data_IF_414167880640
#
_entry.id   IF_414167880640
#
_cell.length_a   1.000
_cell.length_b   1.000
_cell.length_c   1.000
_cell.angle_alpha   90.00
_cell.angle_beta   90.00
_cell.angle_gamma   90.00
#
_symmetry.space_group_name_H-M   'P 1'
#
loop_
_entity.id
_entity.type
_entity.pdbx_description
1 polymer ?
#
# COMPACT_ATOMS: atom_id res chain seq x y z
N UNK A 1 34.26 3.34 2.90
CA UNK A 1 34.16 3.83 1.53
C UNK A 1 33.26 3.53 0.55
N UNK A 2 31.90 3.55 0.83
CA UNK A 2 30.91 2.59 -0.17
C UNK A 2 30.87 3.69 -1.16
N UNK A 3 31.09 3.05 -2.29
CA UNK A 3 30.81 3.38 -3.69
C UNK A 3 29.81 3.86 -4.07
N UNK A 4 28.69 4.92 -4.06
CA UNK A 4 27.72 5.68 -4.02
C UNK A 4 28.10 5.58 -5.77
N UNK A 5 27.41 4.32 -6.37
CA UNK A 5 26.98 4.33 -8.21
C UNK A 5 25.82 5.08 -8.18
N UNK A 6 25.85 6.15 -8.85
CA UNK A 6 25.30 7.41 -9.21
C UNK A 6 24.77 6.29 -10.45
N UNK A 7 23.45 5.43 -10.73
CA UNK A 7 22.83 5.73 -12.37
C UNK A 7 22.34 6.20 -12.63
N UNK A 8 23.56 7.34 -12.97
CA UNK A 8 22.44 8.44 -14.27
C UNK A 8 21.80 7.78 -15.31
N UNK A 9 20.69 7.21 -15.04
CA UNK A 9 20.26 6.88 -16.24
C UNK A 9 19.75 8.44 -17.19
N UNK A 10 20.27 8.43 -17.93
CA UNK A 10 19.99 9.92 -19.12
C UNK A 10 18.55 9.31 -19.60
N UNK A 11 18.09 10.05 -19.17
CA UNK A 11 16.67 10.06 -19.74
C UNK A 11 16.36 10.82 -21.20
N UNK A 12 16.25 9.83 -21.57
CA UNK A 12 16.30 9.91 -23.14
C UNK A 12 14.60 10.70 -23.38
N UNK A 13 15.24 11.47 -23.31
CA UNK A 13 13.09 12.39 -23.28
C UNK A 13 13.05 11.72 -24.92
N UNK A 14 12.23 10.81 -25.02
CA UNK A 14 11.48 10.70 -26.47
C UNK A 14 10.66 10.88 -26.29
N UNK A 15 10.57 12.65 -26.99
CA UNK A 15 9.13 13.63 -27.50
C UNK A 15 8.69 12.69 -28.30
N UNK A 16 7.73 11.58 -28.12
CA UNK A 16 7.12 10.70 -28.57
C UNK A 16 5.85 11.16 -28.48
N UNK A 17 5.22 11.87 -29.44
CA UNK A 17 4.20 12.04 -29.95
C UNK A 17 3.43 10.83 -30.01
N UNK A 18 2.83 10.42 -29.20
CA UNK A 18 1.46 9.54 -29.66
C UNK A 18 2.03 7.92 -29.43
N UNK A 19 2.94 7.64 -28.50
CA UNK A 19 3.10 6.55 -27.45
C UNK A 19 2.42 6.02 -26.41
N UNK A 20 1.14 5.50 -26.89
CA UNK A 20 0.36 5.04 -25.69
C UNK A 20 0.65 4.02 -24.61
N UNK A 21 0.16 4.28 -23.45
CA UNK A 21 0.81 3.42 -22.07
C UNK A 21 -0.45 2.19 -22.12
N UNK A 22 0.53 1.08 -21.86
CA UNK A 22 -0.11 0.01 -21.54
C UNK A 22 -0.36 -0.30 -19.93
N UNK A 23 -0.97 -0.71 -19.24
CA UNK A 23 -1.58 -0.94 -18.32
C UNK A 23 -0.03 -1.59 -17.05
N UNK A 24 0.56 -2.92 -18.18
CA UNK A 24 1.78 -2.80 -17.51
C UNK A 24 2.55 -2.30 -17.27
N UNK A 25 3.02 -1.03 -18.71
CA UNK A 25 3.89 0.16 -18.30
C UNK A 25 3.99 0.96 -17.22
N UNK A 26 2.22 1.08 -16.82
CA UNK A 26 1.64 1.62 -16.06
C UNK A 26 2.05 1.67 -14.46
N UNK A 27 1.92 0.33 -14.11
CA UNK A 27 1.98 -0.14 -13.00
C UNK A 27 3.83 -0.12 -12.70
N UNK A 28 4.77 -0.45 -13.69
CA UNK A 28 5.91 -0.68 -13.61
C UNK A 28 6.25 0.60 -13.24
N UNK A 29 5.69 1.84 -13.98
CA UNK A 29 5.66 3.76 -13.67
C UNK A 29 5.71 3.86 -12.25
N UNK A 30 4.70 3.25 -11.68
CA UNK A 30 4.03 3.42 -10.44
C UNK A 30 4.77 2.62 -9.39
N UNK A 31 5.56 1.66 -9.36
CA UNK A 31 6.26 0.73 -8.69
C UNK A 31 7.32 1.43 -8.58
N UNK A 32 8.72 1.88 -9.61
CA UNK A 32 9.45 2.51 -9.87
C UNK A 32 9.36 3.94 -8.85
N UNK A 33 8.26 4.78 -8.75
CA UNK A 33 8.33 5.73 -7.86
C UNK A 33 7.69 5.73 -6.94
N UNK A 34 7.20 4.38 -6.27
CA UNK A 34 6.37 4.64 -5.21
C UNK A 34 7.13 4.85 -3.98
N UNK A 35 6.81 6.46 -3.48
CA UNK A 35 7.54 6.70 -2.44
C UNK A 35 7.20 5.35 -1.06
N UNK A 36 5.94 5.21 -1.22
CA UNK A 36 5.84 4.21 -0.22
C UNK A 36 6.47 2.99 0.08
N UNK A 37 6.47 2.40 -1.38
CA UNK A 37 7.81 1.65 -1.60
C UNK A 37 9.10 1.50 -0.87
N UNK A 38 9.37 3.08 -1.09
CA UNK A 38 10.58 2.88 -0.62
C UNK A 38 10.83 3.05 0.97
N UNK A 39 9.99 3.97 1.38
CA UNK A 39 9.86 3.79 3.25
C UNK A 39 9.81 2.29 2.92
N UNK A 40 9.10 1.37 2.49
CA UNK A 40 9.15 -0.18 3.26
C UNK A 40 10.44 -0.48 3.33
N UNK A 41 11.58 -0.57 1.85
CA UNK A 41 12.77 -1.00 1.86
C UNK A 41 13.37 -0.54 3.08
N UNK A 42 13.53 0.53 3.23
CA UNK A 42 14.17 1.57 4.45
C UNK A 42 14.09 0.88 5.67
N UNK A 43 12.46 0.56 5.61
CA UNK A 43 11.86 -0.61 6.92
C UNK A 43 12.82 -1.49 7.21
N UNK A 44 12.92 -2.24 5.75
CA UNK A 44 13.37 -3.75 5.49
C UNK A 44 14.83 -3.63 6.50
N UNK A 45 15.64 -2.45 5.93
CA UNK A 45 17.05 -2.31 6.17
C UNK A 45 17.15 -1.74 7.77
N UNK A 46 16.18 -1.14 8.15
CA UNK A 46 16.22 -0.57 9.29
C UNK A 46 16.02 -2.15 10.18
N UNK A 47 14.87 -2.84 10.27
CA UNK A 47 14.61 -4.45 10.83
C UNK A 47 15.80 -4.72 10.66
N UNK A 48 16.46 -5.13 9.80
CA UNK A 48 17.52 -6.04 9.35
C UNK A 48 18.75 -5.41 10.55
N UNK A 49 19.10 -4.35 10.45
CA UNK A 49 20.13 -3.63 11.37
C UNK A 49 20.16 -3.84 12.80
N UNK A 50 18.79 -3.92 12.99
CA UNK A 50 18.23 -4.25 14.74
C UNK A 50 18.37 -5.14 15.22
N UNK A 51 18.07 -6.61 14.02
CA UNK A 51 18.49 -8.07 14.16
C UNK A 51 19.95 -8.05 14.28
N UNK A 52 21.14 -7.71 13.23
CA UNK A 52 22.07 -7.57 13.62
C UNK A 52 22.96 -6.92 14.82
N UNK A 53 22.33 -5.94 15.43
CA UNK A 53 22.17 -5.15 16.70
C UNK A 53 21.71 -6.10 17.82
N UNK A 54 20.69 -7.02 17.66
CA UNK A 54 20.53 -7.98 18.78
C UNK A 54 21.48 -9.04 18.77
N UNK A 55 21.76 -9.66 17.68
CA UNK A 55 22.73 -10.79 17.21
C UNK A 55 24.28 -10.26 18.32
N UNK A 56 24.53 -8.80 18.34
CA UNK A 56 26.07 -8.82 18.63
C UNK A 56 26.34 -8.20 20.18
N UNK A 57 25.18 -8.51 20.66
CA UNK A 57 24.12 -8.36 22.00
C UNK A 57 24.88 -9.30 22.73
N UNK A 58 25.54 -10.40 22.51
CA UNK A 58 26.65 -11.35 22.63
C UNK A 58 28.22 -10.99 22.81
N UNK A 59 28.23 -9.83 22.25
CA UNK A 59 30.35 -9.71 21.64
C UNK A 59 30.40 -8.68 23.00
N UNK A 60 31.45 -8.91 23.32
CA UNK A 60 31.91 -8.10 24.40
C UNK A 60 31.82 -6.09 24.16
N UNK A 61 31.30 -5.43 25.29
CA UNK A 61 31.45 -4.14 25.15
C UNK A 61 32.48 -3.47 25.70
N UNK A 62 32.84 -2.64 24.98
CA UNK A 62 34.39 -1.93 25.62
C UNK A 62 33.70 -0.61 25.76
N UNK A 63 33.48 -0.18 27.32
CA UNK A 63 33.36 1.89 27.10
C UNK A 63 34.12 2.42 28.24
N UNK A 64 34.33 3.66 28.12
CA UNK A 64 34.85 4.40 28.68
C UNK A 64 34.52 5.63 29.22
N UNK A 65 34.66 5.95 30.36
CA UNK A 65 33.84 7.02 30.83
C UNK A 65 34.69 7.85 31.98
N UNK A 66 34.63 9.26 31.93
CA UNK A 66 35.35 10.18 33.03
C UNK A 66 34.20 11.25 33.75
N UNK A 67 34.67 11.37 34.87
CA UNK A 67 33.53 11.65 35.41
C UNK A 67 34.69 12.91 36.59
N UNK A 68 34.21 13.95 36.15
CA UNK A 68 35.01 15.11 37.60
C UNK A 68 33.63 15.05 38.11
N UNK A 69 34.54 15.55 40.05
CA UNK A 69 33.59 15.53 40.96
C UNK A 69 33.99 16.49 41.57
N UNK A 70 32.95 17.23 42.03
CA UNK A 70 32.95 18.92 42.80
C UNK A 70 32.63 19.13 43.71
N UNK A 71 33.21 18.64 44.94
CA UNK A 71 32.53 18.60 46.35
C UNK A 71 31.85 19.99 47.42
N UNK A 72 30.93 20.62 47.35
CA UNK A 72 30.76 21.35 48.16
C UNK A 72 30.83 20.97 49.69
N UNK A 73 31.07 19.61 50.49
CA UNK A 73 30.33 19.55 51.68
C UNK A 73 31.58 19.56 52.16
N UNK A 74 32.34 19.76 53.44
CA UNK A 74 33.49 19.77 54.07
C UNK A 74 34.21 18.42 54.37
N UNK A 75 34.68 17.81 53.62
CA UNK A 75 35.77 15.83 53.70
C UNK A 75 36.73 16.42 54.88
N UNK A 76 37.05 15.09 55.20
CA UNK A 76 37.60 14.57 56.50
C UNK A 76 39.37 14.30 55.31
N UNK A 77 39.06 14.03 54.24
CA UNK A 77 40.42 14.24 53.57
C UNK A 77 40.83 15.49 52.42
N UNK A 78 39.87 16.73 52.66
CA UNK A 78 40.55 18.37 52.13
C UNK A 78 40.61 18.12 50.65
N UNK A 79 39.66 17.46 49.97
CA UNK A 79 39.93 17.41 48.95
C UNK A 79 38.01 18.15 48.29
N UNK A 80 38.09 19.43 47.69
CA UNK A 80 36.96 19.76 46.83
C UNK A 80 36.91 19.20 45.50
N UNK A 81 37.78 18.55 44.63
CA UNK A 81 37.38 18.25 43.57
C UNK A 81 38.34 16.85 42.90
N UNK A 82 37.75 16.22 42.50
CA UNK A 82 38.61 14.55 41.87
C UNK A 82 38.15 14.35 40.50
N UNK A 83 39.01 14.16 39.77
CA UNK A 83 38.24 13.24 38.44
C UNK A 83 38.95 11.37 38.18
N UNK A 84 37.89 11.10 37.72
CA UNK A 84 38.24 9.39 37.29
C UNK A 84 38.06 9.09 36.03
N UNK A 85 38.90 8.49 35.20
CA UNK A 85 38.63 8.09 34.39
C UNK A 85 38.57 6.20 33.94
N UNK A 86 37.37 5.98 33.31
CA UNK A 86 37.66 4.16 33.86
C UNK A 86 37.01 3.77 32.30
N UNK A 87 38.15 2.50 32.08
CA UNK A 87 37.89 2.39 30.81
C UNK A 87 37.12 0.58 31.59
N UNK A 88 36.23 0.13 30.71
CA UNK A 88 35.80 -1.28 30.52
C UNK A 88 35.20 -2.15 29.39
N UNK A 89 35.57 -3.39 30.11
CA UNK A 89 35.29 -4.20 28.83
C UNK A 89 34.28 -5.34 29.12
N UNK A 90 32.79 -5.33 29.31
CA UNK A 90 31.65 -6.41 29.82
C UNK A 90 31.47 -7.46 28.80
N UNK A 91 31.70 -8.44 29.45
CA UNK A 91 31.39 -9.44 28.16
C UNK A 91 30.13 -10.16 29.15
N UNK A 92 28.86 -10.37 28.50
CA UNK A 92 27.32 -11.22 29.27
C UNK A 92 27.53 -12.49 28.71
N UNK A 93 27.77 -13.25 29.59
CA UNK A 93 27.82 -14.60 29.57
C UNK A 93 26.61 -15.74 29.41
N UNK A 94 25.51 -15.08 30.48
CA UNK A 94 24.06 -15.60 30.81
C UNK A 94 23.60 -14.36 31.07
N UNK A 95 22.10 -14.21 30.82
CA UNK A 95 21.15 -13.22 31.08
C UNK A 95 20.01 -13.79 31.07
N UNK A 96 19.53 -14.83 31.42
CA UNK A 96 18.53 -15.97 31.42
C UNK A 96 17.44 -16.04 30.17
N UNK A 97 18.17 -15.86 29.43
CA UNK A 97 18.12 -16.21 27.74
C UNK A 97 17.41 -15.38 27.00
N UNK A 98 17.46 -13.94 27.80
CA UNK A 98 17.37 -12.71 27.19
C UNK A 98 17.79 -12.29 25.63
N UNK A 99 19.51 -12.68 25.55
CA UNK A 99 19.83 -11.72 24.15
C UNK A 99 19.10 -13.20 23.09
N UNK A 100 19.10 -13.79 23.25
CA UNK A 100 18.86 -15.85 22.28
C UNK A 100 17.20 -15.03 22.28
N UNK A 101 16.28 -14.76 23.03
CA UNK A 101 14.83 -14.17 22.67
C UNK A 101 15.06 -13.03 22.20
N UNK A 102 15.80 -11.91 22.27
CA UNK A 102 15.68 -10.98 21.62
C UNK A 102 16.11 -10.85 19.84
N UNK A 103 17.21 -11.63 20.16
CA UNK A 103 17.57 -11.82 18.57
C UNK A 103 16.86 -12.72 17.59
N UNK A 104 15.92 -13.72 18.36
CA UNK A 104 15.20 -14.60 17.91
C UNK A 104 13.85 -13.51 17.46
N UNK A 105 13.26 -13.19 18.58
CA UNK A 105 12.26 -11.72 18.23
C UNK A 105 12.19 -10.86 17.17
N UNK A 106 13.53 -10.31 17.04
CA UNK A 106 14.39 -9.25 16.29
C UNK A 106 14.22 -9.82 14.25
N UNK A 107 14.49 -11.21 14.48
CA UNK A 107 14.72 -12.14 13.53
C UNK A 107 13.35 -12.28 12.67
N UNK A 108 12.04 -12.31 13.57
CA UNK A 108 11.08 -12.70 13.19
C UNK A 108 10.44 -11.26 12.61
N UNK A 109 11.12 -10.03 13.19
CA UNK A 109 10.57 -8.98 12.83
C UNK A 109 10.91 -8.43 11.74
N UNK A 110 12.58 -9.01 11.22
CA UNK A 110 13.23 -8.89 9.75
C UNK A 110 11.93 -9.73 8.93
N UNK A 111 11.55 -10.61 8.96
CA UNK A 111 10.94 -11.67 8.21
C UNK A 111 9.66 -10.74 7.93
N UNK A 112 8.99 -10.62 9.14
CA UNK A 112 7.58 -9.75 9.20
C UNK A 112 7.98 -8.65 7.86
N UNK A 113 8.73 -7.62 8.54
CA UNK A 113 8.94 -6.80 7.36
C UNK A 113 9.64 -7.28 5.89
N UNK A 114 9.76 -8.18 5.51
CA UNK A 114 9.77 -8.67 4.14
C UNK A 114 8.86 -8.53 3.37
N UNK A 115 7.60 -9.38 4.38
CA UNK A 115 6.13 -10.55 4.39
C UNK A 115 5.47 -8.69 3.67
N UNK A 116 5.92 -8.05 4.42
CA UNK A 116 5.05 -6.64 4.72
C UNK A 116 5.39 -5.43 3.20
N UNK A 117 6.76 -5.50 3.05
CA UNK A 117 7.10 -4.85 2.02
C UNK A 117 6.34 -5.50 0.68
N UNK A 118 6.43 -6.93 0.54
CA UNK A 118 5.32 -7.22 -0.64
C UNK A 118 3.92 -7.48 -0.59
N UNK A 119 3.41 -7.55 0.63
CA UNK A 119 1.65 -6.82 0.45
C UNK A 119 1.81 -5.55 0.09
N UNK A 120 2.42 -5.09 0.51
CA UNK A 120 2.55 -2.56 -0.23
C UNK A 120 2.86 -3.06 -1.70
N UNK A 121 3.65 -4.07 -2.40
CA UNK A 121 3.91 -3.74 -3.51
C UNK A 121 2.56 -4.46 -4.22
N UNK A 122 1.84 -5.16 -3.72
CA UNK A 122 0.39 -5.91 -4.42
C UNK A 122 -0.58 -4.40 -4.41
N UNK A 123 -0.58 -4.30 -3.31
CA UNK A 123 -1.13 -2.83 -2.56
C UNK A 123 -1.28 -1.53 -3.84
N UNK A 124 0.25 -1.30 -4.42
CA UNK A 124 0.57 -0.34 -4.85
C UNK A 124 0.03 -0.81 -7.02
N UNK A 125 0.38 -1.73 -7.16
CA UNK A 125 0.04 -2.48 -7.88
C UNK A 125 -2.08 -2.11 -8.47
N UNK A 126 -2.25 -2.56 -7.78
CA UNK A 126 -3.82 -2.42 -7.38
C UNK A 126 -4.08 -0.88 -7.65
N UNK A 127 -3.88 -0.22 -7.14
CA UNK A 127 -3.89 0.92 -6.94
C UNK A 127 -3.64 1.78 -8.32
N UNK A 128 -2.79 1.24 -8.84
CA UNK A 128 -1.95 1.57 -10.01
C UNK A 128 -3.44 0.95 -11.45
N UNK A 129 -3.74 0.05 -11.34
CA UNK A 129 -4.65 -0.71 -11.97
C UNK A 129 -6.50 0.13 -11.94
N UNK A 130 -6.17 0.27 -10.47
CA UNK A 130 -7.47 1.09 -10.38
C UNK A 130 -7.51 2.98 -10.95
N UNK A 131 -6.38 3.19 -10.99
CA UNK A 131 -5.88 4.66 -11.58
C UNK A 131 -6.29 4.32 -13.11
N UNK A 132 -5.60 3.59 -13.24
CA UNK A 132 -5.98 3.14 -14.85
C UNK A 132 -7.41 2.82 -15.86
N UNK A 133 -8.16 2.12 -14.91
CA UNK A 133 -8.86 1.86 -15.45
C UNK A 133 -10.04 3.13 -15.03
N UNK A 134 -10.11 3.61 -13.93
CA UNK A 134 -11.23 5.09 -13.66
C UNK A 134 -10.63 6.13 -14.91
N UNK A 135 -8.99 6.30 -15.48
CA UNK A 135 -9.04 7.32 -16.48
C UNK A 135 -9.68 6.82 -17.68
N UNK A 136 -9.38 5.48 -18.18
CA UNK A 136 -10.09 5.23 -19.24
C UNK A 136 -11.59 4.98 -19.28
N UNK A 137 -12.16 4.72 -18.07
CA UNK A 137 -13.71 4.83 -17.86
C UNK A 137 -13.93 6.31 -18.18
N UNK A 138 -13.42 7.19 -17.47
CA UNK A 138 -13.54 8.59 -17.55
C UNK A 138 -13.34 9.09 -18.89
N UNK A 139 -12.18 8.48 -19.85
CA UNK A 139 -11.72 9.11 -21.07
C UNK A 139 -13.09 8.70 -21.86
N UNK A 140 -13.42 7.71 -22.28
CA UNK A 140 -14.87 6.87 -22.70
C UNK A 140 -16.03 7.29 -22.86
N UNK A 141 -16.28 7.71 -21.36
CA UNK A 141 -17.39 8.94 -21.11
C UNK A 141 -17.64 10.34 -20.95
N UNK A 142 -16.36 10.98 -21.23
CA UNK A 142 -16.30 12.26 -21.80
C UNK A 142 -16.38 12.28 -23.17
N UNK A 143 -15.90 11.65 -24.18
CA UNK A 143 -16.09 10.97 -25.47
C UNK A 143 -17.45 10.91 -25.83
N UNK A 144 -18.05 9.98 -25.53
CA UNK A 144 -19.38 10.00 -25.66
C UNK A 144 -20.33 10.99 -25.49
N UNK A 145 -20.21 11.74 -24.45
CA UNK A 145 -20.80 13.17 -23.71
C UNK A 145 -20.25 14.36 -25.05
N UNK A 146 -19.26 14.21 -25.30
CA UNK A 146 -19.28 15.23 -26.38
C UNK A 146 -19.62 14.66 -27.49
N UNK A 147 -20.11 13.92 -27.80
CA UNK A 147 -20.18 13.03 -29.70
C UNK A 147 -22.07 13.40 -29.06
N UNK A 148 -22.53 12.93 -28.15
CA UNK A 148 -23.74 13.12 -27.51
C UNK A 148 -24.48 15.04 -28.00
N UNK A 149 -23.86 15.44 -27.35
CA UNK A 149 -24.13 16.75 -27.35
C UNK A 149 -23.99 17.38 -29.09
N UNK A 150 -22.85 16.95 -29.58
CA UNK A 150 -22.88 17.67 -30.82
C UNK A 150 -24.15 16.64 -31.74
N UNK A 151 -24.73 15.60 -31.29
CA UNK A 151 -25.97 15.12 -31.71
C UNK A 151 -27.06 15.29 -31.46
N UNK A 152 -27.45 16.36 -30.58
CA UNK A 152 -28.30 17.10 -30.15
C UNK A 152 -27.95 18.46 -30.48
N UNK A 153 -27.18 19.33 -30.79
CA UNK A 153 -27.15 20.24 -31.85
C UNK A 153 -27.43 20.15 -32.90
N UNK A 154 -26.89 19.00 -33.68
CA UNK A 154 -27.61 19.03 -35.11
C UNK A 154 -28.87 18.74 -35.37
N UNK A 155 -30.15 18.25 -34.37
CA UNK A 155 -31.16 17.77 -33.82
C UNK A 155 -31.82 18.95 -33.98
N UNK A 156 -31.25 19.99 -33.01
CA UNK A 156 -32.20 21.56 -32.63
C UNK A 156 -32.15 22.30 -33.89
N UNK A 157 -30.94 22.25 -34.58
CA UNK A 157 -30.55 23.05 -35.67
C UNK A 157 -31.90 22.68 -36.86
N UNK A 158 -32.07 21.06 -36.85
CA UNK A 158 -33.33 19.99 -37.59
C UNK A 158 -34.54 21.13 -37.23
N UNK A 159 -34.53 21.15 -35.85
CA UNK A 159 -36.18 21.66 -35.06
C UNK A 159 -36.35 22.94 -35.64
N UNK A 160 -35.17 23.67 -35.54
CA UNK A 160 -35.02 24.88 -35.38
C UNK A 160 -35.72 25.61 -36.84
N UNK A 161 -35.05 24.95 -37.97
CA UNK A 161 -35.61 25.20 -39.37
C UNK A 161 -37.24 25.11 -39.22
N UNK A 162 -37.59 23.85 -39.14
CA UNK A 162 -38.51 23.10 -39.37
C UNK A 162 -39.71 23.98 -38.42
N UNK A 163 -39.16 24.48 -37.41
CA UNK A 163 -40.18 25.89 -36.80
C UNK A 163 -40.60 26.81 -36.95
N UNK A 164 -39.23 27.43 -37.89
CA UNK A 164 -39.13 28.97 -38.66
C UNK A 164 -39.97 28.31 -40.13
N UNK A 165 -39.89 27.51 -40.51
CA UNK A 165 -40.98 26.92 -42.07
C UNK A 165 -42.23 26.78 -41.80
N UNK A 166 -42.49 26.45 -40.05
CA UNK A 166 -43.83 26.82 -39.57
C UNK A 166 -44.81 24.77 -39.55
N UNK A 167 -43.33 24.06 -39.76
CA UNK A 167 -43.56 22.68 -39.74
C UNK A 167 -43.38 21.81 -38.28
N UNK A 168 -43.33 23.03 -37.25
CA UNK A 168 -43.08 22.47 -36.28
C UNK A 168 -43.53 23.16 -34.78
N UNK A 169 -44.30 23.03 -34.25
CA UNK A 169 -44.55 23.54 -32.67
C UNK A 169 -43.53 24.37 -31.49
N UNK A 170 -43.92 25.49 -31.17
CA UNK A 170 -42.38 26.51 -30.50
C UNK A 170 -42.25 25.12 -29.20
N UNK A 171 -43.33 24.60 -28.64
CA UNK A 171 -43.10 23.37 -27.21
C UNK A 171 -41.46 22.18 -27.96
N UNK A 172 -41.87 22.32 -29.25
CA UNK A 172 -40.84 21.24 -29.40
C UNK A 172 -39.16 21.72 -29.71
N UNK A 173 -39.24 23.24 -29.57
CA UNK A 173 -37.69 23.84 -30.30
C UNK A 173 -37.73 24.14 -28.70
N UNK A 174 -38.28 24.28 -27.37
CA UNK A 174 -38.05 24.61 -26.29
C UNK A 174 -37.75 23.12 -25.62
N UNK A 175 -38.24 22.23 -25.89
CA UNK A 175 -37.54 20.91 -25.63
C UNK A 175 -36.40 20.43 -25.78
N UNK A 176 -35.90 20.60 -27.24
CA UNK A 176 -34.75 20.32 -27.52
C UNK A 176 -33.69 21.00 -26.96
N UNK A 177 -34.04 22.65 -26.95
CA UNK A 177 -32.93 23.51 -26.21
C UNK A 177 -32.75 23.21 -24.89
N UNK A 178 -33.85 23.02 -24.00
CA UNK A 178 -34.05 22.40 -22.49
C UNK A 178 -32.95 21.25 -22.63
N UNK A 179 -32.92 20.12 -23.28
CA UNK A 179 -32.20 18.77 -23.48
C UNK A 179 -30.42 19.29 -23.85
N UNK A 180 -30.41 20.40 -24.90
CA UNK A 180 -29.29 21.04 -25.11
C UNK A 180 -28.69 20.81 -24.10
N UNK A 181 -29.17 22.56 -23.07
CA UNK A 181 -29.01 23.04 -22.13
C UNK A 181 -28.53 21.45 -21.00
N UNK A 182 -29.21 20.60 -20.90
CA UNK A 182 -28.87 19.27 -19.85
C UNK A 182 -27.22 18.57 -19.94
N UNK A 183 -27.29 18.40 -21.66
CA UNK A 183 -26.06 17.61 -22.23
C UNK A 183 -25.02 18.40 -21.74
N UNK A 184 -24.58 19.63 -22.19
CA UNK A 184 -23.54 20.71 -21.83
C UNK A 184 -23.47 20.34 -20.62
N UNK A 185 -24.43 20.29 -19.55
CA UNK A 185 -24.04 20.32 -18.32
C UNK A 185 -23.65 19.18 -17.65
N UNK A 186 -23.36 17.72 -18.27
CA UNK A 186 -23.40 16.70 -17.94
C UNK A 186 -21.77 16.36 -18.87
N UNK A 187 -21.80 17.02 -19.96
CA UNK A 187 -20.37 17.46 -21.02
C UNK A 187 -19.50 17.85 -19.50
N UNK A 188 -19.82 18.82 -19.14
CA UNK A 188 -18.91 19.80 -18.03
C UNK A 188 -18.54 18.74 -16.90
N UNK A 189 -19.36 18.21 -16.47
CA UNK A 189 -19.41 16.76 -15.69
C UNK A 189 -18.19 15.61 -15.83
N UNK A 190 -18.56 15.38 -16.79
CA UNK A 190 -17.71 14.47 -17.25
C UNK A 190 -16.17 14.70 -17.72
N UNK A 191 -16.23 16.10 -18.36
CA UNK A 191 -14.81 16.44 -18.36
C UNK A 191 -14.05 16.78 -16.93
N UNK A 192 -15.08 17.29 -16.13
CA UNK A 192 -14.05 17.22 -14.37
C UNK A 192 -13.88 16.39 -14.18
N UNK A 193 -14.88 14.75 -14.63
CA UNK A 193 -14.61 13.54 -13.87
C UNK A 193 -13.09 13.33 -14.90
N UNK A 194 -12.74 13.72 -15.91
CA UNK A 194 -11.65 13.25 -16.57
C UNK A 194 -10.67 13.66 -16.19
N UNK A 195 -10.56 14.94 -15.95
CA UNK A 195 -9.41 15.90 -15.51
C UNK A 195 -8.93 15.67 -14.32
N UNK A 196 -10.04 14.91 -12.82
CA UNK A 196 -9.64 14.41 -11.84
C UNK A 196 -8.91 13.33 -11.74
N UNK A 197 -9.09 12.19 -12.95
CA UNK A 197 -8.66 10.95 -13.45
C UNK A 197 -7.23 10.99 -13.76
N UNK A 198 -7.03 12.21 -14.71
CA UNK A 198 -5.77 12.26 -15.29
C UNK A 198 -4.99 13.10 -14.19
N UNK A 199 -5.28 13.38 -13.15
CA UNK A 199 -4.31 14.36 -12.27
C UNK A 199 -3.68 13.40 -11.46
N UNK A 200 -5.12 12.15 -10.69
CA UNK A 200 -4.59 11.19 -9.99
C UNK A 200 -3.66 10.13 -10.47
N UNK A 201 -3.94 9.92 -11.61
CA UNK A 201 -3.36 9.08 -12.98
C UNK A 201 -1.55 9.68 -12.93
N UNK A 202 -1.37 10.98 -12.90
CA UNK A 202 0.15 11.33 -13.22
C UNK A 202 0.77 11.39 -12.04
N UNK A 203 -0.17 11.83 -10.61
CA UNK A 203 0.22 12.01 -9.37
C UNK A 203 1.24 10.79 -9.27
N UNK A 204 0.49 9.54 -9.62
CA UNK A 204 1.18 8.66 -9.03
C UNK A 204 2.45 7.59 -9.72
N UNK A 205 2.48 8.23 -10.94
CA UNK A 205 3.86 8.00 -11.68
C UNK A 205 4.70 9.16 -11.26
N UNK A 206 4.27 10.39 -10.72
CA UNK A 206 5.41 11.36 -10.67
C UNK A 206 5.52 12.15 -12.33
N UNK A 207 4.52 12.22 -12.71
CA UNK A 207 4.54 12.97 -13.97
C UNK A 207 3.86 14.65 -13.64
N UNK A 208 3.80 15.33 -15.21
CA UNK A 208 2.69 16.51 -14.33
C UNK A 208 1.60 16.39 -14.44
N UNK A 209 1.10 16.73 -13.18
CA UNK A 209 -0.38 16.85 -13.14
C UNK A 209 -1.49 16.93 -14.26
N UNK A 210 -0.92 18.08 -14.98
CA UNK A 210 -1.93 18.24 -16.25
C UNK A 210 -1.06 17.54 -17.70
N UNK A 211 -0.38 16.27 -17.12
CA UNK A 211 -0.07 16.39 -19.05
C UNK A 211 -0.89 14.86 -19.15
N UNK A 212 -1.13 14.93 -20.87
CA UNK A 212 -1.46 14.78 -21.18
C UNK A 212 -1.07 13.31 -21.45
N UNK A 213 -2.15 12.07 -21.49
CA UNK A 213 -1.83 10.96 -21.57
C UNK A 213 -2.68 10.22 -22.46
N UNK A 214 -2.24 8.99 -23.21
CA UNK A 214 -3.27 7.85 -24.14
C UNK A 214 -2.76 7.12 -24.00
N UNK A 215 -3.99 6.35 -23.55
CA UNK A 215 -4.32 4.73 -23.26
C UNK A 215 -4.17 3.62 -24.44
N UNK A 216 -3.35 2.69 -23.95
CA UNK A 216 -3.37 1.96 -25.06
C UNK A 216 -4.59 0.46 -24.97
N UNK A 217 -5.54 0.45 -23.23
CA UNK A 217 -6.33 -0.32 -23.36
C UNK A 217 -7.40 0.59 -23.01
N UNK A 218 -9.09 -0.17 -23.48
CA UNK A 218 -9.91 0.95 -23.48
C UNK A 218 -10.86 -0.03 -22.57
N UNK A 219 -11.60 0.71 -21.15
CA UNK A 219 -12.08 0.09 -19.98
C UNK A 219 -14.00 -1.00 -21.27
N UNK A 220 -13.77 -0.38 -22.15
CA UNK A 220 -14.68 -1.20 -23.01
C UNK A 220 -14.01 -2.55 -23.66
N UNK A 221 -12.67 -2.91 -23.83
CA UNK A 221 -12.53 -3.99 -24.44
C UNK A 221 -12.58 -5.62 -23.18
N UNK A 222 -12.40 -6.56 -23.84
CA UNK A 222 -13.02 -7.59 -23.23
C UNK A 222 -11.76 -8.12 -22.36
N UNK A 223 -11.50 -8.18 -21.13
CA UNK A 223 -10.98 -8.78 -20.05
C UNK A 223 -11.18 -10.35 -19.92
N UNK A 224 -10.27 -11.41 -19.97
CA UNK A 224 -10.48 -12.29 -19.62
C UNK A 224 -10.88 -12.85 -18.33
N UNK A 225 -11.89 -14.01 -17.99
CA UNK A 225 -12.17 -14.26 -16.50
C UNK A 225 -11.12 -15.07 -16.01
N UNK A 226 -10.54 -14.19 -14.78
CA UNK A 226 -9.47 -15.25 -14.25
C UNK A 226 -9.63 -16.61 -13.74
N UNK A 227 -8.84 -17.48 -13.49
CA UNK A 227 -8.89 -18.98 -12.91
C UNK A 227 -9.23 -18.60 -11.39
N UNK A 228 -9.91 -19.43 -11.06
CA UNK A 228 -10.13 -19.77 -9.62
C UNK A 228 -9.30 -20.04 -8.86
N UNK A 229 -8.97 -19.43 -7.52
CA UNK A 229 -8.02 -20.44 -6.73
C UNK A 229 -8.29 -20.76 -5.76
N UNK A 230 -8.11 -22.29 -5.72
CA UNK A 230 -8.48 -22.85 -4.21
C UNK A 230 -8.34 -22.01 -2.63
N UNK A 231 -9.23 -22.21 -2.33
CA UNK A 231 -9.13 -21.26 -0.75
C UNK A 231 -8.36 -21.37 0.11
N UNK A 232 -8.28 -22.92 0.10
CA UNK A 232 -7.09 -23.37 1.20
C UNK A 232 -5.65 -23.20 1.03
N UNK A 233 -5.58 -23.52 -0.33
CA UNK A 233 -4.32 -23.31 -1.15
C UNK A 233 -3.78 -22.01 -1.17
N UNK A 234 -5.00 -21.06 -0.96
CA UNK A 234 -4.41 -19.13 -0.70
C UNK A 234 -4.29 -19.38 0.58
N UNK A 235 -4.68 -19.16 1.30
CA UNK A 235 -4.64 -19.36 2.97
C UNK A 235 -2.71 -19.38 2.83
N UNK A 236 -2.47 -20.82 2.78
CA UNK A 236 -1.06 -21.25 2.99
C UNK A 236 -0.33 -20.42 2.03
N UNK A 237 -0.64 -19.60 1.15
CA UNK A 237 1.01 -19.12 0.10
C UNK A 237 0.36 -17.95 0.39
N UNK A 238 -0.39 -16.88 0.99
CA UNK A 238 -0.70 -15.51 1.48
C UNK A 238 0.54 -14.99 2.06
N UNK A 239 0.81 -14.06 2.02
CA UNK A 239 1.83 -13.44 3.34
C UNK A 239 0.87 -13.01 4.27
N UNK A 240 -0.25 -12.38 4.14
CA UNK A 240 -0.56 -11.88 5.49
C UNK A 240 -0.95 -13.07 6.31
N UNK A 241 -1.28 -14.29 5.95
CA UNK A 241 -1.00 -15.87 6.72
C UNK A 241 0.37 -15.71 7.19
N UNK A 242 0.81 -15.66 6.85
CA UNK A 242 2.69 -15.82 7.15
C UNK A 242 3.17 -15.13 8.16
N UNK A 243 2.82 -13.31 7.78
CA UNK A 243 2.95 -12.33 8.58
C UNK A 243 2.01 -12.96 10.27
N UNK A 244 0.93 -13.04 10.21
CA UNK A 244 0.13 -13.29 11.20
C UNK A 244 0.83 -14.85 12.31
N UNK A 245 1.01 -15.73 11.61
CA UNK A 245 2.24 -17.05 11.93
C UNK A 245 3.33 -16.51 12.81
N UNK A 246 4.29 -15.52 12.20
CA UNK A 246 5.18 -15.06 12.62
C UNK A 246 5.21 -14.75 13.96
N UNK A 247 4.00 -13.70 13.71
CA UNK A 247 3.66 -12.89 14.83
C UNK A 247 3.29 -13.54 16.25
N UNK A 248 2.62 -14.76 15.76
CA UNK A 248 2.19 -16.02 16.96
C UNK A 248 4.00 -16.64 17.39
N UNK A 249 4.79 -16.73 16.79
CA UNK A 249 6.32 -17.29 16.85
C UNK A 249 6.92 -16.06 18.13
N UNK A 250 6.34 -15.13 17.13
CA UNK A 250 7.38 -13.72 17.80
C UNK A 250 6.70 -13.36 19.44
N UNK A 251 5.28 -13.82 19.71
CA UNK A 251 5.15 -14.11 21.20
C UNK A 251 5.40 -14.88 21.96
N UNK A 252 5.72 -15.99 21.33
CA UNK A 252 6.66 -16.96 22.28
C UNK A 252 7.85 -16.49 22.39
N UNK A 253 8.51 -16.01 21.79
CA UNK A 253 9.96 -15.52 22.10
C UNK A 253 10.17 -14.55 23.11
N UNK A 254 8.36 -13.44 23.03
CA UNK A 254 8.08 -12.44 24.03
C UNK A 254 7.91 -13.09 25.73
N UNK A 255 7.76 -14.35 25.58
CA UNK A 255 7.19 -15.18 26.36
C UNK A 255 8.54 -15.76 27.41
N UNK A 256 9.40 -15.64 26.79
CA UNK A 256 10.83 -15.75 26.77
C UNK A 256 11.28 -14.63 27.97
N UNK A 257 11.27 -13.66 27.08
CA UNK A 257 11.60 -12.72 27.18
C UNK A 257 11.22 -11.82 28.70
N UNK A 258 9.85 -12.34 29.10
CA UNK A 258 9.33 -12.32 30.04
C UNK A 258 9.87 -13.04 31.46
N UNK A 259 10.11 -14.12 31.09
CA UNK A 259 10.68 -15.06 31.93
C UNK A 259 12.05 -14.29 32.57
N UNK A 260 12.79 -13.79 31.44
CA UNK A 260 14.64 -13.51 31.72
C UNK A 260 14.96 -13.02 32.52
N UNK A 261 14.25 -11.94 32.89
CA UNK A 261 14.41 -10.86 34.72
C UNK A 261 14.29 -11.88 35.62
N UNK A 262 13.76 -12.80 35.30
CA UNK A 262 14.10 -13.73 36.80
C UNK A 262 14.71 -14.82 36.86
N UNK A 263 15.35 -15.05 36.24
CA UNK A 263 16.30 -15.88 36.03
C UNK A 263 17.77 -15.50 36.18
N UNK A 264 19.35 -16.58 36.52
CA UNK A 264 20.18 -16.19 36.57
C UNK A 264 20.68 -15.18 35.54
N UNK A 265 21.79 -14.11 36.19
CA UNK A 265 22.20 -13.52 35.37
C UNK A 265 23.82 -13.28 35.54
N UNK A 266 24.86 -13.40 34.41
CA UNK A 266 25.97 -14.03 34.44
C UNK A 266 26.83 -12.89 33.70
N UNK A 267 28.03 -12.23 34.23
CA UNK A 267 28.70 -11.24 33.65
C UNK A 267 30.28 -11.00 34.09
N UNK A 268 31.28 -10.94 33.29
CA UNK A 268 32.32 -10.97 33.39
C UNK A 268 32.65 -9.12 33.00
N UNK A 269 33.44 -8.70 33.49
CA UNK A 269 34.04 -6.95 33.35
C UNK A 269 35.43 -7.16 33.88
N UNK A 270 35.84 -6.48 32.76
CA UNK A 270 37.45 -6.30 33.17
C UNK A 270 37.75 -4.82 33.06
N UNK A 271 37.48 -4.19 34.02
CA UNK A 271 38.25 -2.67 34.21
C UNK A 271 39.49 -2.26 34.28
N UNK A 272 39.88 -0.76 33.56
CA UNK A 272 40.92 -0.17 34.42
C UNK A 272 40.36 1.35 34.96
N UNK A 273 40.98 2.02 35.77
CA UNK A 273 40.46 2.84 36.53
C UNK A 273 42.06 4.21 36.34
N UNK A 274 41.80 5.33 35.87
CA UNK A 274 42.90 6.19 36.20
C UNK A 274 42.37 7.62 37.23
N UNK A 275 43.01 7.54 38.22
CA UNK A 275 42.34 8.73 39.29
C UNK A 275 43.82 9.35 39.72
N UNK A 276 43.80 10.76 40.04
CA UNK A 276 44.78 11.32 40.64
C UNK A 276 45.18 10.81 41.89
N UNK A 277 46.42 10.95 42.18
CA UNK A 277 46.33 10.33 43.59
C UNK A 277 46.16 11.20 44.89
N UNK A 278 46.04 10.90 46.15
CA UNK A 278 45.50 11.65 47.32
C UNK A 278 46.53 12.63 47.81
N UNK A 279 45.99 13.94 48.22
CA UNK A 279 46.97 15.09 47.95
C UNK A 279 47.58 15.38 49.37
N UNK A 280 48.77 14.28 49.72
CA UNK A 280 49.79 14.94 50.56
C UNK A 280 51.31 14.80 50.12
N UNK A 281 51.03 14.86 49.26
CA UNK A 281 52.40 15.21 48.50
C UNK A 281 52.57 16.07 47.31
N UNK A 282 53.51 17.10 47.02
CA UNK A 282 53.56 18.02 46.01
C UNK A 282 54.01 17.41 44.59
N UNK A 283 53.40 16.26 44.48
CA UNK A 283 54.19 15.28 43.37
C UNK A 283 53.01 14.01 43.34
N UNK A 284 51.40 14.75 42.81
CA UNK A 284 50.75 13.53 42.54
C UNK A 284 50.71 13.06 41.60
N UNK A 285 51.23 11.74 40.88
CA UNK A 285 50.89 11.25 39.99
C UNK A 285 49.85 10.69 40.03
N UNK A 286 48.92 10.34 38.73
CA UNK A 286 48.11 9.32 38.44
C UNK A 286 47.99 8.00 38.55
N UNK A 287 47.38 7.88 39.60
CA UNK A 287 47.20 6.36 39.84
C UNK A 287 46.58 5.47 38.86
N UNK A 288 46.81 4.25 38.87
CA UNK A 288 46.31 2.87 37.63
C UNK A 288 45.97 2.47 38.03
N UNK A 289 45.15 1.94 38.29
CA UNK A 289 43.86 0.96 39.17
C UNK A 289 43.49 0.11 38.14
N UNK A 290 43.34 -1.68 38.23
CA UNK A 290 42.64 -2.26 37.35
C UNK A 290 41.79 -3.09 37.95
N UNK A 291 40.75 -4.71 37.59
CA UNK A 291 40.99 -5.59 37.82
C UNK A 291 39.70 -5.94 37.12
N UNK A 292 39.44 -7.47 37.19
CA UNK A 292 38.31 -8.16 36.43
C UNK A 292 37.03 -8.65 37.91
N UNK A 293 35.99 -8.44 36.91
CA UNK A 293 34.93 -8.61 38.48
C UNK A 293 34.12 -9.73 37.42
N UNK A 294 33.24 -10.39 37.90
CA UNK A 294 32.80 -11.49 37.72
C UNK A 294 31.38 -11.47 39.00
N UNK A 295 30.56 -10.86 38.05
CA UNK A 295 28.93 -10.87 38.52
C UNK A 295 27.84 -12.12 38.34
N UNK A 296 27.61 -12.22 39.72
CA UNK A 296 26.18 -13.56 39.54
C UNK A 296 25.29 -12.71 40.03
N UNK A 297 24.10 -12.85 39.86
CA UNK A 297 22.94 -12.15 40.09
C UNK A 297 21.69 -12.90 39.84
N UNK A 298 21.23 -13.09 40.82
CA UNK A 298 19.68 -14.11 40.98
C UNK A 298 19.08 -13.74 41.53
N UNK A 299 17.71 -13.26 40.96
CA UNK A 299 16.14 -13.20 41.85
C UNK A 299 15.83 -14.25 42.63
N UNK A 300 15.47 -13.86 43.93
CA UNK A 300 15.14 -15.29 44.76
C UNK A 300 13.61 -15.00 45.13
N UNK A 301 13.15 -14.01 45.38
CA UNK A 301 11.99 -13.57 45.26
C UNK A 301 11.52 -12.10 44.93
N UNK A 302 9.67 -12.18 44.41
CA UNK A 302 8.90 -11.40 43.72
C UNK A 302 7.80 -10.89 44.09
N UNK A 303 7.20 -11.56 45.08
CA UNK A 303 5.96 -11.66 45.35
C UNK A 303 4.71 -11.80 44.40
N UNK A 304 5.30 -12.54 43.42
CA UNK A 304 4.24 -13.02 42.23
C UNK A 304 4.65 -12.50 41.13
N UNK A 305 4.95 -11.44 40.87
CA UNK A 305 5.68 -10.82 39.56
C UNK A 305 5.77 -11.53 38.61
N UNK A 306 6.71 -12.79 38.54
CA UNK A 306 7.33 -13.34 37.64
C UNK A 306 6.09 -14.11 36.99
N UNK A 307 5.04 -14.01 37.97
CA UNK A 307 3.75 -15.22 37.13
C UNK A 307 3.43 -14.18 36.73
N UNK A 308 2.83 -12.97 37.46
CA UNK A 308 1.92 -12.65 36.32
C UNK A 308 2.67 -11.53 35.37
N UNK A 309 3.66 -11.86 35.16
CA UNK A 309 4.13 -11.16 34.06
C UNK A 309 4.42 -12.41 32.98
N UNK A 310 4.62 -13.38 32.99
CA UNK A 310 4.79 -14.66 32.26
C UNK A 310 3.11 -14.89 31.98
N UNK A 311 2.06 -14.76 32.75
CA UNK A 311 0.69 -15.08 32.79
C UNK A 311 0.21 -14.58 31.39
N UNK A 312 0.24 -12.18 31.63
CA UNK A 312 0.04 -11.39 30.40
C UNK A 312 1.08 -11.82 29.26
N UNK A 313 2.18 -12.20 29.13
CA UNK A 313 2.53 -12.75 27.64
C UNK A 313 2.30 -13.96 27.55
N UNK A 314 1.87 -14.73 27.81
CA UNK A 314 1.53 -15.94 27.68
C UNK A 314 -0.28 -15.77 27.36
N UNK A 315 -1.35 -15.00 27.44
CA UNK A 315 -2.25 -13.99 27.10
C UNK A 315 -2.22 -13.64 25.32
N UNK A 316 -1.18 -12.91 25.90
CA UNK A 316 -0.60 -12.18 24.49
C UNK A 316 -0.65 -13.09 23.33
N UNK A 317 0.35 -14.44 23.55
CA UNK A 317 1.00 -15.69 22.96
C UNK A 317 -0.59 -16.12 22.40
N UNK A 318 -1.46 -16.58 23.31
CA UNK A 318 -2.47 -17.04 22.95
C UNK A 318 -3.62 -16.45 21.88
N UNK A 319 -3.47 -15.11 22.20
CA UNK A 319 -4.18 -13.77 21.13
C UNK A 319 -3.81 -14.22 19.81
N UNK A 320 -2.39 -14.18 19.87
CA UNK A 320 -1.63 -14.16 18.62
C UNK A 320 -1.83 -15.51 17.66
N UNK A 321 -2.13 -16.66 18.81
CA UNK A 321 -2.44 -17.87 18.06
C UNK A 321 -4.17 -17.51 17.37
N UNK A 322 -4.86 -17.55 18.12
CA UNK A 322 -6.47 -17.25 17.87
C UNK A 322 -6.34 -16.45 16.32
N UNK A 323 -5.18 -15.14 16.25
CA UNK A 323 -5.77 -14.70 15.25
C UNK A 323 -5.06 -15.27 13.71
N UNK A 324 -4.25 -16.28 14.45
CA UNK A 324 -3.92 -16.98 12.87
C UNK A 324 -5.04 -17.48 12.50
N UNK A 325 -5.87 -18.33 13.16
CA UNK A 325 -6.90 -18.87 13.05
C UNK A 325 -7.86 -17.75 12.51
N UNK A 326 -8.25 -16.52 12.79
CA UNK A 326 -9.15 -15.70 12.33
C UNK A 326 -8.59 -15.07 10.99
N UNK A 327 -7.38 -14.69 10.15
CA UNK A 327 -6.58 -14.37 9.51
C UNK A 327 -7.23 -15.31 8.46
N UNK A 328 -7.18 -17.03 8.56
CA UNK A 328 -7.09 -18.09 8.10
C UNK A 328 -8.81 -17.82 7.10
N UNK A 329 -9.65 -17.47 8.15
CA UNK A 329 -11.07 -17.49 7.79
C UNK A 329 -11.43 -16.45 7.44
N UNK A 330 -11.30 -15.53 7.62
CA UNK A 330 -10.77 -14.19 6.86
C UNK A 330 -10.38 -14.42 5.22
N UNK A 331 -9.64 -15.03 4.69
CA UNK A 331 -8.89 -15.27 3.64
C UNK A 331 -9.90 -16.15 2.82
N UNK A 332 -10.62 -17.18 3.53
CA UNK A 332 -11.34 -18.21 2.86
C UNK A 332 -12.72 -17.68 2.56
N UNK A 333 -12.79 -16.20 3.39
CA UNK A 333 -14.35 -15.75 3.09
C UNK A 333 -13.59 -14.69 1.81
N UNK A 334 -12.96 -13.76 1.70
CA UNK A 334 -12.14 -12.95 1.17
C UNK A 334 -12.37 -13.56 -0.65
N UNK A 335 -11.67 -14.89 -0.78
CA UNK A 335 -11.68 -15.44 -1.41
C UNK A 335 -13.12 -15.95 -2.40
N UNK A 336 -14.16 -16.23 -1.69
CA UNK A 336 -15.34 -16.67 -2.04
C UNK A 336 -16.06 -15.32 -2.45
N UNK A 337 -16.16 -14.17 -2.14
CA UNK A 337 -16.49 -12.72 -1.69
C UNK A 337 -16.17 -12.88 -3.19
N UNK A 338 -15.09 -12.50 -3.27
CA UNK A 338 -14.02 -11.77 -4.57
C UNK A 338 -14.55 -12.53 -6.02
N UNK A 339 -14.52 -14.30 -5.93
CA UNK A 339 -15.00 -14.67 -6.77
C UNK A 339 -16.51 -14.69 -6.94
N UNK A 340 -17.02 -14.48 -6.28
CA UNK A 340 -18.54 -14.00 -6.43
C UNK A 340 -18.89 -12.88 -6.78
N UNK A 341 -18.18 -11.32 -6.61
CA UNK A 341 -17.92 -10.51 -7.42
C UNK A 341 -17.85 -10.35 -9.18
N UNK A 342 -16.50 -11.34 -9.09
CA UNK A 342 -16.13 -11.74 -11.22
C UNK A 342 -17.64 -11.96 -11.20
N UNK A 343 -18.18 -13.00 -10.84
CA UNK A 343 -19.04 -13.87 -11.61
C UNK A 343 -20.62 -12.87 -12.23
N UNK A 344 -20.69 -11.95 -10.76
CA UNK A 344 -21.81 -11.18 -11.01
C UNK A 344 -21.53 -10.06 -11.71
N UNK A 345 -20.08 -9.40 -11.58
CA UNK A 345 -20.09 -7.80 -12.33
C UNK A 345 -20.15 -8.73 -14.19
N UNK A 346 -19.51 -10.18 -14.17
CA UNK A 346 -19.29 -10.33 -15.61
C UNK A 346 -20.82 -10.56 -16.55
N UNK A 347 -21.61 -11.32 -15.55
CA UNK A 347 -23.09 -11.42 -15.66
C UNK A 347 -23.84 -10.04 -16.35
N UNK A 348 -23.65 -9.04 -14.89
CA UNK A 348 -23.87 -7.33 -15.51
C UNK A 348 -23.50 -6.98 -16.87
N UNK A 349 -21.80 -7.18 -17.03
CA UNK A 349 -21.77 -6.63 -18.33
C UNK A 349 -22.56 -7.82 -19.81
N UNK A 350 -22.70 -8.30 -19.11
CA UNK A 350 -23.54 -9.50 -20.04
C UNK A 350 -24.75 -8.97 -21.10
N UNK A 351 -25.45 -8.56 -19.87
CA UNK A 351 -26.64 -8.00 -19.56
C UNK A 351 -26.63 -6.58 -20.19
N UNK A 352 -25.77 -5.98 -19.84
CA UNK A 352 -25.51 -4.16 -20.25
C UNK A 352 -25.04 -4.33 -21.59
N UNK A 353 -24.35 -4.87 -22.18
CA UNK A 353 -24.18 -5.74 -24.01
C UNK A 353 -25.35 -5.53 -24.81
N UNK A 354 -25.96 -6.34 -24.17
CA UNK A 354 -27.24 -6.96 -24.66
C UNK A 354 -28.62 -5.69 -24.82
N UNK A 355 -28.82 -5.00 -24.07
CA UNK A 355 -29.13 -3.97 -23.22
C UNK A 355 -29.04 -2.73 -24.44
N UNK A 356 -27.78 -2.47 -24.47
CA UNK A 356 -27.24 -1.91 -25.20
C UNK A 356 -27.68 -1.42 -26.69
N UNK A 357 -27.40 -2.90 -27.00
CA UNK A 357 -27.73 -3.20 -28.35
C UNK A 357 -29.35 -3.28 -28.71
N UNK A 358 -30.23 -2.85 -28.06
CA UNK A 358 -31.43 -3.15 -27.99
C UNK A 358 -31.84 -1.59 -27.68
N UNK A 359 -31.12 -0.75 -27.06
CA UNK A 359 -31.46 0.77 -26.96
C UNK A 359 -30.92 1.05 -28.26
N UNK A 360 -29.61 1.35 -28.80
CA UNK A 360 -29.19 1.51 -29.97
C UNK A 360 -30.25 0.68 -31.47
N UNK A 361 -30.80 -0.07 -31.72
CA UNK A 361 -31.46 -0.08 -32.39
C UNK A 361 -33.24 0.34 -32.43
N UNK A 362 -33.27 0.34 -30.98
CA UNK A 362 -34.62 1.79 -30.67
C UNK A 362 -34.10 2.84 -31.30
N UNK A 363 -33.27 3.40 -30.76
CA UNK A 363 -32.87 4.88 -31.05
C UNK A 363 -32.81 4.85 -32.68
N UNK A 364 -32.24 4.13 -33.35
CA UNK A 364 -32.26 4.76 -34.73
C UNK A 364 -33.52 4.54 -35.74
N UNK A 365 -34.83 3.49 -34.89
CA UNK A 365 -35.86 3.39 -35.47
C UNK A 365 -36.73 4.44 -35.44
N UNK A 366 -36.31 4.91 -34.07
CA UNK A 366 -37.29 6.25 -33.36
C UNK A 366 -36.73 7.50 -34.22
N UNK A 367 -35.54 7.71 -34.62
CA UNK A 367 -35.00 8.64 -35.35
C UNK A 367 -35.59 8.76 -37.03
N UNK A 368 -35.19 7.31 -37.48
CA UNK A 368 -35.82 6.98 -38.67
C UNK A 368 -37.60 7.20 -38.71
N UNK A 369 -37.95 6.65 -38.21
CA UNK A 369 -39.90 7.28 -38.03
C UNK A 369 -40.16 8.73 -38.08
N UNK A 370 -39.25 9.68 -37.15
CA UNK A 370 -39.44 10.98 -36.92
C UNK A 370 -39.00 11.23 -38.09
N UNK A 371 -38.15 11.10 -39.21
CA UNK A 371 -37.85 11.96 -39.97
C UNK A 371 -38.31 11.96 -41.21
N UNK A 372 -39.40 10.42 -41.48
CA UNK A 372 -40.73 10.22 -42.52
C UNK A 372 -41.81 10.74 -41.78
N UNK A 373 -41.72 11.42 -40.79
CA UNK A 373 -43.49 12.01 -39.96
C UNK A 373 -43.71 11.23 -39.65
N UNK A 374 -43.71 10.09 -39.05
CA UNK A 374 -44.13 9.08 -38.83
C UNK A 374 -44.71 9.02 -36.82
N UNK A 375 -44.00 9.62 -36.35
CA UNK A 375 -43.80 9.42 -34.81
C UNK A 375 -43.48 11.70 -34.28
N UNK A 376 -43.13 11.43 -33.05
CA UNK A 376 -42.90 12.87 -32.53
C UNK A 376 -41.84 12.72 -32.28
N UNK A 377 -40.76 14.57 -32.33
CA UNK A 377 -39.51 14.54 -31.54
C UNK A 377 -39.72 14.43 -30.09
N UNK A 378 -40.25 13.90 -29.33
CA UNK A 378 -40.75 13.50 -27.97
C UNK A 378 -40.09 11.85 -28.02
N UNK A 379 -40.54 10.75 -29.02
CA UNK A 379 -40.06 9.74 -28.73
C UNK A 379 -38.45 9.37 -29.13
N UNK A 380 -38.18 10.25 -30.19
CA UNK A 380 -36.45 10.37 -30.31
C UNK A 380 -36.15 11.01 -28.93
N UNK A 381 -36.18 12.19 -28.02
CA UNK A 381 -35.72 12.30 -27.28
C UNK A 381 -36.01 11.23 -25.90
N UNK A 382 -36.82 10.49 -26.08
CA UNK A 382 -36.83 9.45 -25.02
C UNK A 382 -35.98 8.21 -25.31
N UNK A 383 -35.95 7.82 -26.46
CA UNK A 383 -35.31 6.86 -27.41
C UNK A 383 -33.32 7.21 -26.73
N UNK A 384 -33.38 8.85 -27.05
CA UNK A 384 -31.69 8.85 -26.76
C UNK A 384 -31.72 8.87 -25.24
N UNK A 385 -32.91 9.64 -24.43
CA UNK A 385 -32.34 9.15 -22.76
C UNK A 385 -32.37 7.96 -22.43
N UNK A 386 -33.35 6.62 -23.24
CA UNK A 386 -32.82 5.54 -22.58
C UNK A 386 -31.78 5.22 -23.67
N UNK A 387 -31.21 5.31 -24.67
CA UNK A 387 -29.80 5.33 -24.93
C UNK A 387 -28.92 5.71 -24.33
N UNK A 388 -28.96 6.86 -23.42
CA UNK A 388 -27.72 7.31 -23.05
C UNK A 388 -27.58 6.83 -21.63
N UNK A 389 -28.97 6.32 -21.15
CA UNK A 389 -29.27 5.65 -19.65
C UNK A 389 -28.14 4.04 -19.36
N UNK A 390 -28.34 3.51 -20.87
CA UNK A 390 -27.84 2.45 -21.19
C UNK A 390 -26.86 2.43 -21.08
N UNK A 391 -26.15 3.23 -21.93
CA UNK A 391 -24.82 3.69 -22.60
C UNK A 391 -23.55 3.19 -21.04
N UNK A 392 -24.40 4.08 -19.88
CA UNK A 392 -23.85 4.62 -18.28
C UNK A 392 -23.97 3.37 -18.02
N UNK A 393 -24.81 2.58 -18.22
CA UNK A 393 -25.05 1.50 -16.97
C UNK A 393 -23.95 0.10 -17.80
N UNK A 394 -23.77 0.39 -18.93
CA UNK A 394 -22.86 -0.68 -19.76
C UNK A 394 -21.28 -0.05 -19.04
N UNK A 395 -20.80 1.07 -19.06
CA UNK A 395 -19.49 1.47 -18.90
C UNK A 395 -19.81 1.31 -17.74
N UNK A 396 -20.05 1.75 -16.59
CA UNK A 396 -20.39 1.41 -15.34
C UNK A 396 -20.08 -0.23 -15.01
N UNK A 397 -20.75 -0.90 -16.07
CA UNK A 397 -20.69 -2.43 -15.29
C UNK A 397 -19.49 -3.07 -16.04
N UNK A 398 -18.68 -2.46 -17.34
CA UNK A 398 -17.60 -2.89 -17.93
C UNK A 398 -16.18 -2.29 -16.46
N UNK A 399 -16.22 -1.41 -15.79
CA UNK A 399 -15.69 -0.53 -14.94
C UNK A 399 -16.03 -1.33 -13.29
N UNK A 400 -16.72 -2.18 -13.10
CA UNK A 400 -17.22 -2.92 -12.02
C UNK A 400 -16.47 -4.07 -12.62
N UNK A 401 -16.51 -4.66 -13.44
CA UNK A 401 -15.75 -5.71 -13.69
C UNK A 401 -14.28 -5.65 -13.85
N UNK A 402 -13.22 -4.62 -14.31
CA UNK A 402 -12.27 -4.31 -14.11
C UNK A 402 -12.01 -4.65 -13.06
N UNK A 403 -12.41 -3.95 -12.19
CA UNK A 403 -12.75 -3.56 -10.70
C UNK A 403 -12.52 -4.81 -10.23
N UNK A 404 -13.60 -6.28 -10.14
CA UNK A 404 -13.65 -6.69 -9.46
C UNK A 404 -12.58 -8.08 -9.75
N UNK A 405 -12.18 -8.01 -11.24
CA UNK A 405 -10.49 -8.77 -11.61
C UNK A 405 -9.32 -7.86 -11.04
N UNK A 406 -9.04 -6.82 -10.97
CA UNK A 406 -8.07 -6.28 -10.22
C UNK A 406 -8.04 -6.44 -8.92
N UNK A 407 -8.94 -6.39 -8.09
CA UNK A 407 -9.54 -6.75 -6.96
C UNK A 407 -9.13 -8.56 -6.20
N UNK A 408 -9.57 -9.09 -7.08
CA UNK A 408 -9.64 -10.41 -6.83
C UNK A 408 -7.79 -11.12 -7.89
N UNK A 409 -7.14 -10.17 -8.76
CA UNK A 409 -5.70 -10.53 -8.35
C UNK A 409 -4.87 -10.12 -7.21
N UNK A 410 -5.11 -8.86 -6.71
CA UNK A 410 -4.43 -8.65 -5.38
C UNK A 410 -5.02 -9.57 -4.12
N UNK A 411 -6.04 -10.11 -3.58
CA UNK A 411 -6.30 -11.40 -3.12
C UNK A 411 -5.82 -12.48 -3.45
N UNK A 412 -5.51 -12.90 -4.77
CA UNK A 412 -4.76 -14.24 -5.09
C UNK A 412 -3.88 -14.20 -5.31
N UNK A 413 -3.06 -12.75 -4.93
CA UNK A 413 -1.53 -12.30 -5.70
C UNK A 413 -1.01 -12.76 -6.30
N UNK A 414 -1.83 -13.00 -7.52
CA UNK A 414 -1.59 -13.01 -8.94
C UNK A 414 -0.91 -11.73 -9.84
N UNK A 415 0.55 -11.72 -9.55
CA UNK A 415 0.99 -10.24 -10.32
C UNK A 415 0.69 -10.56 -11.83
N UNK A 416 0.41 -9.54 -12.32
CA UNK A 416 0.13 -9.03 -14.00
C UNK A 416 1.10 -9.20 -14.60
N UNK A 417 2.55 -8.77 -13.77
CA UNK A 417 3.74 -9.21 -14.40
C UNK A 417 4.50 -10.39 -14.54
N UNK A 418 3.96 -11.72 -13.88
CA UNK A 418 4.64 -12.91 -14.02
C UNK A 418 3.54 -13.65 -15.14
N UNK A 419 2.60 -13.29 -15.62
CA UNK A 419 1.81 -13.38 -16.34
C UNK A 419 2.02 -13.20 -18.03
N UNK A 420 2.59 -11.92 -17.91
CA UNK A 420 3.01 -11.56 -19.41
C UNK A 420 4.70 -11.67 -19.77
N UNK A 421 5.26 -12.23 -18.80
CA UNK A 421 6.56 -13.24 -19.50
C UNK A 421 6.81 -15.04 -19.43
N UNK A 422 5.04 -15.26 -19.46
CA UNK A 422 4.91 -16.63 -20.15
C UNK A 422 4.36 -16.74 -21.18
N UNK A 423 3.66 -15.53 -21.81
CA UNK A 423 2.95 -15.36 -23.14
C UNK A 423 4.36 -15.10 -24.45
N UNK A 424 5.41 -14.26 -23.98
CA UNK A 424 6.43 -13.96 -24.79
C UNK A 424 7.24 -14.97 -24.92
N UNK A 425 7.18 -16.23 -24.37
CA UNK A 425 8.13 -17.40 -24.58
C UNK A 425 7.48 -18.60 -25.38
#
# INVERSE_FOLDING_TARGET
MRKIILIIFASLIHSAAGAQITLSDYCNMVIDYSIPLQQAELNTERTAAEWQRAKRGQMPQLSMGSQATLDFAHHINGRRWGWTTNADIRQNIYSGGKISATTQRTELGHEISLLEQQVLIRQVIFSAESAYWRLSHAEEYRKTMSEYVAIIESLREVIAYRYEEGYSAKGDLLQIESRLSDAHYQLSAAEEAYEIALHNFNSLCNNKITQAISLSESILDSTPKPERVDADTLVWSHPDYRIVELNAERAHADVKLARAPFLPQIDISIYGSLQPELPHTTKSKPQLGGGAVFNFSTPIYHFGERREAVNAAKSTQLSSELEVENVADNLRLVEHDGWTNIERTWQRVVAAQESMTIAEENLEISTFAYNEGQTTILDVLQAQISWLQTYRNMLAAHYDYQMAVAEYRYIVGDNFMESSDNIAN
#
